data_IF_754168178879
#
_entry.id   IF_754168178879
#
_cell.length_a   1.000
_cell.length_b   1.000
_cell.length_c   1.000
_cell.angle_alpha   90.00
_cell.angle_beta   90.00
_cell.angle_gamma   90.00
#
_symmetry.space_group_name_H-M   'P 1'
#
loop_
_entity.id
_entity.type
_entity.pdbx_description
1 polymer ?
#
# COMPACT_ATOMS: atom_id res chain seq x y z
N UNK A 1 9.36 -38.23 11.16
CA UNK A 1 8.38 -36.82 11.43
C UNK A 1 8.31 -35.72 11.72
N UNK A 2 8.25 -35.11 10.51
CA UNK A 2 8.83 -33.31 10.97
C UNK A 2 7.68 -32.93 11.29
N UNK A 3 7.62 -32.24 12.12
CA UNK A 3 6.67 -31.26 13.01
C UNK A 3 7.02 -29.28 12.10
N UNK A 4 6.32 -29.66 11.20
CA UNK A 4 6.63 -28.27 10.45
C UNK A 4 5.68 -27.14 10.80
N UNK A 5 6.64 -26.42 11.99
CA UNK A 5 5.70 -25.43 12.70
C UNK A 5 5.25 -24.12 11.57
N UNK A 6 3.96 -24.24 11.54
CA UNK A 6 3.40 -22.92 10.91
C UNK A 6 3.97 -21.86 11.07
N UNK A 7 4.47 -21.35 10.21
CA UNK A 7 5.02 -19.90 9.77
C UNK A 7 4.53 -18.99 10.63
N UNK A 8 4.96 -17.98 11.54
CA UNK A 8 4.44 -17.05 12.23
C UNK A 8 4.71 -15.59 11.34
N UNK A 9 5.91 -15.02 10.98
CA UNK A 9 6.29 -14.08 10.83
C UNK A 9 6.93 -14.04 9.19
N UNK A 10 6.56 -12.81 7.99
CA UNK A 10 7.67 -12.72 7.20
C UNK A 10 8.39 -11.44 7.45
N UNK A 11 9.34 -11.50 6.86
CA UNK A 11 10.68 -10.35 7.03
C UNK A 11 11.15 -9.71 5.96
N UNK A 12 10.82 -8.72 5.35
CA UNK A 12 11.59 -8.07 4.42
C UNK A 12 12.50 -6.92 4.72
N UNK A 13 13.55 -6.96 4.40
CA UNK A 13 14.20 -6.42 4.55
C UNK A 13 15.45 -5.70 3.56
N UNK A 14 14.86 -4.31 3.06
CA UNK A 14 15.30 -3.52 1.84
C UNK A 14 16.54 -1.86 2.45
N UNK A 15 17.06 -2.33 3.55
CA UNK A 15 17.74 -1.49 4.55
C UNK A 15 18.85 -0.75 3.40
N UNK A 16 19.39 -2.36 3.57
CA UNK A 16 20.55 -2.51 2.31
C UNK A 16 20.27 -2.76 1.12
N UNK A 17 20.62 -2.05 -0.22
CA UNK A 17 20.69 -1.93 -1.86
C UNK A 17 21.40 -3.11 -1.95
N UNK A 18 20.94 -4.28 -2.92
CA UNK A 18 21.81 -5.31 -4.01
C UNK A 18 21.90 -6.13 -2.31
N UNK A 19 21.76 -6.47 -1.00
CA UNK A 19 21.80 -7.17 -0.23
C UNK A 19 20.02 -7.14 0.79
N UNK A 20 18.91 -7.41 -0.21
CA UNK A 20 18.00 -7.60 0.16
C UNK A 20 17.70 -8.52 0.73
N UNK A 21 17.00 -9.16 1.92
CA UNK A 21 16.90 -10.32 2.62
C UNK A 21 15.27 -10.75 2.90
N UNK A 22 15.00 -11.95 2.47
CA UNK A 22 13.79 -12.55 3.17
C UNK A 22 13.73 -13.56 4.08
N UNK A 23 13.11 -13.36 5.06
CA UNK A 23 13.17 -14.38 6.53
C UNK A 23 11.91 -14.73 6.54
N UNK A 24 12.04 -16.17 6.74
CA UNK A 24 10.53 -16.33 7.43
C UNK A 24 10.67 -17.71 8.61
N UNK A 25 10.15 -17.28 9.56
CA UNK A 25 10.74 -17.16 10.90
C UNK A 25 8.71 -17.73 11.63
N UNK A 26 9.42 -19.06 12.37
CA UNK A 26 8.38 -19.56 13.10
C UNK A 26 8.19 -19.00 14.65
N UNK A 27 8.55 -17.80 14.85
CA UNK A 27 8.24 -17.04 16.02
C UNK A 27 7.86 -15.61 15.28
N UNK A 28 7.32 -14.75 16.04
CA UNK A 28 7.07 -13.38 15.53
C UNK A 28 8.07 -12.52 15.35
N UNK A 29 8.37 -11.96 14.80
CA UNK A 29 9.27 -10.89 14.23
C UNK A 29 8.88 -9.22 14.52
N UNK A 30 7.79 -9.27 15.01
CA UNK A 30 6.85 -7.54 15.49
C UNK A 30 7.62 -7.67 17.13
N UNK A 31 8.07 -6.17 17.28
CA UNK A 31 8.73 -5.85 18.41
C UNK A 31 7.60 -5.67 19.26
N UNK A 32 8.18 -5.98 20.99
CA UNK A 32 7.09 -5.97 21.85
C UNK A 32 6.37 -4.83 22.28
N UNK A 33 6.97 -3.54 21.66
CA UNK A 33 5.88 -2.58 21.47
C UNK A 33 6.30 -1.72 20.40
N UNK A 34 5.70 -0.62 20.28
CA UNK A 34 5.53 0.06 18.86
C UNK A 34 4.14 0.35 17.81
N UNK A 35 4.33 0.78 17.00
CA UNK A 35 3.24 1.14 16.26
C UNK A 35 3.41 -0.39 15.30
N UNK A 36 2.09 -0.83 14.76
CA UNK A 36 1.48 -1.52 14.47
C UNK A 36 0.34 -1.60 13.63
N UNK A 37 0.42 -1.60 12.17
CA UNK A 37 -0.33 -1.28 11.02
C UNK A 37 -1.32 -2.71 11.11
N UNK A 38 -2.57 -2.52 11.20
CA UNK A 38 -3.48 -3.81 11.14
C UNK A 38 -3.89 -3.88 9.80
N UNK A 39 -3.46 -5.39 9.18
CA UNK A 39 -3.67 -6.02 7.72
C UNK A 39 -5.01 -6.60 8.07
N UNK A 40 -5.51 -6.03 6.58
CA UNK A 40 -6.73 -6.73 6.49
C UNK A 40 -6.28 -7.86 5.25
N UNK A 41 -7.79 -8.86 5.05
CA UNK A 41 -7.80 -10.05 4.26
C UNK A 41 -8.82 -9.97 3.38
N UNK A 42 -8.19 -9.56 2.33
CA UNK A 42 -9.53 -8.83 1.04
C UNK A 42 -9.86 -9.81 -0.21
N UNK A 43 -9.91 -11.11 0.66
CA UNK A 43 -10.73 -12.51 0.10
C UNK A 43 -11.95 -12.78 0.69
N UNK A 44 -12.20 -11.95 1.75
CA UNK A 44 -13.78 -11.70 1.97
C UNK A 44 -14.53 -10.54 0.97
N UNK A 45 -13.68 -9.68 0.68
CA UNK A 45 -14.46 -8.89 -0.91
C UNK A 45 -14.37 -9.62 -2.07
N UNK A 46 -14.05 -10.68 -2.23
CA UNK A 46 -13.46 -11.40 -3.75
C UNK A 46 -12.03 -11.74 -4.48
N UNK A 47 -11.13 -11.05 -3.88
CA UNK A 47 -9.74 -11.54 -4.11
C UNK A 47 -9.75 -12.68 -3.76
N UNK A 48 -8.84 -13.46 -4.88
CA UNK A 48 -8.07 -15.04 -5.12
C UNK A 48 -7.09 -15.02 -3.87
N UNK A 49 -6.26 -14.39 -3.87
CA UNK A 49 -5.59 -14.44 -2.76
C UNK A 49 -5.32 -13.77 -1.73
N UNK A 50 -4.69 -14.39 -0.65
CA UNK A 50 -4.42 -13.03 0.46
C UNK A 50 -2.79 -12.21 0.77
N UNK A 51 -3.49 -11.12 0.35
CA UNK A 51 -2.22 -9.99 0.11
C UNK A 51 -2.24 -9.32 1.61
N UNK A 52 -0.93 -8.93 1.34
CA UNK A 52 -0.10 -7.77 2.76
C UNK A 52 -1.15 -6.39 2.48
N UNK A 53 -2.19 -6.42 2.78
CA UNK A 53 -2.84 -4.81 2.28
C UNK A 53 -3.43 -4.38 3.71
N UNK A 54 -3.27 -2.57 3.35
CA UNK A 54 -3.95 -2.26 4.83
C UNK A 54 -4.86 -1.28 4.39
N UNK A 55 -5.92 -0.34 5.07
CA UNK A 55 -7.00 0.42 4.64
C UNK A 55 -5.95 1.78 5.24
N UNK A 56 -5.87 2.90 4.02
CA UNK A 56 -4.91 4.45 4.62
C UNK A 56 -5.95 4.91 5.56
N UNK A 57 -5.14 5.82 6.30
CA UNK A 57 -5.65 6.34 7.08
C UNK A 57 -5.81 7.93 6.30
N UNK A 58 -4.45 8.65 5.72
CA UNK A 58 -4.11 9.99 5.19
C UNK A 58 -3.57 9.39 4.01
N UNK A 59 -3.60 10.03 2.73
CA UNK A 59 -2.78 10.32 1.52
C UNK A 59 -2.13 11.65 0.95
N UNK A 60 -1.04 11.99 1.09
CA UNK A 60 -1.15 13.53 0.67
C UNK A 60 -0.21 13.23 -0.77
N UNK A 61 -0.66 14.07 -1.66
CA UNK A 61 0.19 14.56 -2.65
C UNK A 61 0.59 16.02 -3.13
N UNK A 62 2.25 16.12 -3.03
CA UNK A 62 2.74 17.28 -2.89
C UNK A 62 2.09 18.39 -1.56
N UNK A 63 2.30 17.43 -0.53
CA UNK A 63 1.71 18.13 0.71
C UNK A 63 0.49 18.63 1.11
N UNK A 64 -0.70 18.44 -0.07
CA UNK A 64 -2.01 18.57 -0.02
C UNK A 64 -2.80 17.06 0.52
N UNK A 65 -3.65 17.20 1.09
CA UNK A 65 -4.57 15.84 1.51
C UNK A 65 -5.31 15.26 0.11
N UNK A 66 -5.34 14.45 -0.11
CA UNK A 66 -6.44 13.77 -1.01
C UNK A 66 -7.36 12.99 -0.69
N UNK A 67 -6.70 12.28 0.89
CA UNK A 67 -8.04 11.62 1.49
C UNK A 67 -7.51 11.79 2.65
N UNK A 68 -8.53 12.12 3.79
CA UNK A 68 -8.42 12.49 5.38
C UNK A 68 -9.79 12.00 5.85
N UNK A 69 -9.46 11.42 6.99
CA UNK A 69 -10.86 10.87 7.97
C UNK A 69 -11.70 12.22 8.24
N UNK A 70 -11.24 13.22 8.08
CA UNK A 70 -12.65 14.41 8.54
C UNK A 70 -13.82 14.42 7.63
N UNK A 71 -13.59 13.87 6.42
CA UNK A 71 -14.81 13.89 5.58
C UNK A 71 -16.19 13.35 5.92
N UNK A 72 -17.22 14.06 5.40
CA UNK A 72 -18.56 13.53 5.20
C UNK A 72 -18.60 11.97 5.33
N UNK A 73 -18.04 11.70 4.36
CA UNK A 73 -17.91 10.20 3.78
C UNK A 73 -16.57 10.65 2.87
N UNK A 74 -15.80 10.05 3.70
CA UNK A 74 -14.38 9.79 3.80
C UNK A 74 -14.33 8.15 2.88
N UNK A 75 -13.46 8.82 1.57
CA UNK A 75 -13.44 7.71 0.40
C UNK A 75 -12.15 7.11 1.33
N UNK A 76 -12.44 5.76 0.77
CA UNK A 76 -11.58 4.60 1.50
C UNK A 76 -10.68 3.65 0.45
N UNK A 77 -9.29 3.92 0.76
CA UNK A 77 -8.12 3.41 -0.04
C UNK A 77 -7.63 1.78 0.28
N UNK A 78 -7.89 0.77 -0.27
CA UNK A 78 -7.00 -0.28 0.40
C UNK A 78 -5.41 -0.28 -0.72
N UNK A 79 -4.36 -0.15 0.44
CA UNK A 79 -3.25 -0.49 -0.26
C UNK A 79 -2.73 -2.02 0.50
N UNK A 80 -2.10 -2.29 -1.00
CA UNK A 80 -1.33 -3.80 -0.75
C UNK A 80 0.18 -3.25 -0.82
N UNK A 81 1.12 -4.15 -0.14
CA UNK A 81 2.39 -3.78 0.10
C UNK A 81 3.05 -4.76 -0.59
N UNK A 82 3.17 -4.10 -2.09
CA UNK A 82 3.62 -4.74 -3.29
C UNK A 82 5.05 -4.89 -3.60
N UNK A 83 6.56 -5.89 -3.15
CA UNK A 83 7.71 -5.34 -3.89
C UNK A 83 7.89 -5.72 -5.55
N UNK A 84 6.80 -6.24 -5.79
CA UNK A 84 6.88 -6.21 -7.81
C UNK A 84 6.54 -4.85 -8.10
N UNK A 85 5.92 -3.94 -7.64
CA UNK A 85 5.74 -2.33 -8.29
C UNK A 85 6.55 -1.87 -7.94
N UNK A 86 7.31 -0.88 -8.52
CA UNK A 86 8.81 0.00 -8.71
C UNK A 86 8.13 1.16 -7.92
N UNK A 87 7.30 2.00 -7.50
CA UNK A 87 6.89 3.38 -7.35
C UNK A 87 5.08 2.99 -6.79
N UNK A 88 4.31 3.55 -7.23
CA UNK A 88 2.45 3.11 -7.10
C UNK A 88 2.03 3.16 -8.25
N UNK A 89 1.09 1.84 -8.16
CA UNK A 89 0.26 1.38 -8.99
C UNK A 89 -1.26 1.78 -8.47
N UNK A 90 -2.15 3.37 -8.96
CA UNK A 90 -3.67 3.40 -8.27
C UNK A 90 -4.47 2.84 -9.54
N UNK A 91 -5.83 2.69 -9.03
CA UNK A 91 -6.71 2.47 -9.46
C UNK A 91 -7.59 3.63 -10.48
N UNK A 92 -8.16 3.89 -11.47
CA UNK A 92 -8.26 5.03 -12.21
C UNK A 92 -8.68 6.46 -11.31
N UNK A 93 -10.03 5.98 -10.72
CA UNK A 93 -10.45 7.30 -9.95
C UNK A 93 -9.28 7.92 -9.00
N UNK A 94 -8.21 7.32 -8.39
CA UNK A 94 -7.45 7.98 -7.53
C UNK A 94 -5.87 8.37 -8.15
N UNK A 95 -6.31 7.88 -9.03
CA UNK A 95 -5.01 8.18 -10.10
C UNK A 95 -4.99 9.64 -10.90
N UNK A 96 -6.12 9.67 -11.19
CA UNK A 96 -6.98 11.10 -11.53
C UNK A 96 -6.77 11.86 -10.50
N UNK A 97 -7.36 11.34 -9.02
CA UNK A 97 -7.25 12.55 -8.36
C UNK A 97 -5.73 12.98 -7.58
N UNK A 98 -4.85 11.68 -7.96
CA UNK A 98 -3.52 12.36 -7.43
C UNK A 98 -2.84 13.37 -8.57
N UNK A 99 -3.17 13.21 -9.99
CA UNK A 99 -2.19 13.96 -10.70
C UNK A 99 -3.05 14.98 -10.93
N UNK A 100 -4.10 15.37 -10.52
CA UNK A 100 -5.17 16.93 -10.25
C UNK A 100 -4.42 17.29 -8.89
N UNK A 101 -4.33 16.89 -7.91
CA UNK A 101 -3.59 17.88 -6.91
C UNK A 101 -1.86 17.55 -7.01
N UNK A 102 -1.38 17.13 -7.50
CA UNK A 102 0.36 16.84 -8.35
C UNK A 102 0.01 18.51 -9.30
N UNK A 103 -0.85 18.69 -9.77
CA UNK A 103 -1.05 19.70 -10.59
C UNK A 103 -0.94 20.83 -10.27
N UNK A 104 -1.97 21.20 -8.84
CA UNK A 104 -2.62 22.03 -8.43
C UNK A 104 -1.68 22.84 -7.49
N UNK A 105 -0.77 21.50 -7.08
CA UNK A 105 0.63 21.69 -5.87
C UNK A 105 1.79 22.52 -6.67
N UNK A 106 1.65 22.10 -8.10
CA UNK A 106 2.75 22.66 -8.72
C UNK A 106 2.44 23.80 -9.41
N UNK A 107 0.93 24.22 -9.82
CA UNK A 107 0.54 25.81 -9.91
C UNK A 107 0.81 26.56 -9.20
N UNK A 108 0.50 25.80 -7.47
CA UNK A 108 0.87 27.00 -6.13
C UNK A 108 2.22 27.18 -5.73
N UNK A 109 3.46 26.84 -6.91
CA UNK A 109 4.76 27.44 -7.05
C UNK A 109 5.64 26.31 -6.55
N UNK A 110 4.85 25.30 -6.29
CA UNK A 110 6.39 23.97 -6.19
C UNK A 110 6.65 23.29 -7.11
N UNK A 111 8.22 23.11 -7.05
CA UNK A 111 8.96 22.39 -8.00
C UNK A 111 7.93 20.83 -8.12
N UNK A 112 7.67 20.40 -9.65
CA UNK A 112 7.15 19.40 -9.94
C UNK A 112 7.47 17.98 -9.09
N UNK A 113 8.95 17.98 -8.53
CA UNK A 113 9.08 16.89 -8.17
C UNK A 113 8.90 17.04 -6.63
N UNK A 114 8.12 18.27 -6.03
CA UNK A 114 7.57 18.02 -5.19
C UNK A 114 6.20 17.79 -5.07
N UNK A 115 5.59 18.32 -6.12
CA UNK A 115 4.12 18.53 -5.89
C UNK A 115 3.31 17.25 -6.47
N UNK A 116 4.45 16.34 -6.86
CA UNK A 116 3.77 14.72 -7.19
C UNK A 116 4.65 13.58 -5.88
N UNK A 117 5.11 14.26 -4.79
CA UNK A 117 5.47 13.62 -4.03
C UNK A 117 4.20 12.98 -2.94
N UNK A 118 4.18 11.18 -3.11
CA UNK A 118 3.01 10.87 -2.49
C UNK A 118 3.73 10.10 -1.15
N UNK A 119 2.46 10.85 -0.64
CA UNK A 119 2.90 10.10 1.43
C UNK A 119 1.72 9.72 1.79
N UNK A 120 1.88 8.23 2.22
CA UNK A 120 0.51 7.61 2.78
C UNK A 120 0.81 7.12 4.40
N UNK A 121 -0.02 7.51 4.96
CA UNK A 121 -0.35 7.19 6.32
C UNK A 121 -1.23 5.92 6.75
N UNK A 122 -0.66 4.72 7.69
CA UNK A 122 -1.73 4.45 8.62
C UNK A 122 -2.20 4.70 9.76
N UNK A 123 -3.34 4.15 10.29
CA UNK A 123 -3.43 3.95 11.60
C UNK A 123 -2.80 2.65 12.35
N UNK A 124 -3.00 3.02 13.52
CA UNK A 124 -1.73 1.70 13.87
C UNK A 124 -2.63 1.27 15.15
N UNK A 125 -2.53 0.08 15.99
CA UNK A 125 -3.05 -0.52 16.95
C UNK A 125 -2.42 0.50 18.41
N UNK A 126 -1.90 1.17 18.22
CA UNK A 126 -1.23 1.31 19.79
C UNK A 126 -1.76 3.56 19.60
N UNK A 127 -2.89 3.73 18.23
CA UNK A 127 -2.88 5.17 18.09
C UNK A 127 -2.13 5.94 17.34
N UNK A 128 -0.68 5.72 17.52
CA UNK A 128 0.29 6.55 16.77
C UNK A 128 0.20 5.98 15.44
N UNK A 129 0.53 7.30 14.35
CA UNK A 129 0.24 7.35 13.03
C UNK A 129 1.66 6.34 12.21
N UNK A 130 1.75 5.63 11.24
CA UNK A 130 2.75 5.09 10.50
C UNK A 130 2.58 5.67 9.09
N UNK A 131 3.51 6.29 8.67
CA UNK A 131 4.04 7.06 8.01
C UNK A 131 5.01 6.53 6.44
N UNK A 132 4.68 6.55 5.04
CA UNK A 132 5.72 5.90 3.97
C UNK A 132 5.65 6.91 3.25
N UNK A 133 6.65 7.32 3.26
CA UNK A 133 7.40 8.59 2.15
C UNK A 133 6.99 7.66 0.86
N UNK A 134 7.21 8.29 -0.63
CA UNK A 134 7.68 8.00 -1.52
C UNK A 134 8.97 8.05 -1.72
N UNK A 135 9.92 7.61 -2.18
CA UNK A 135 11.44 8.30 -2.40
C UNK A 135 11.56 8.68 -3.83
N UNK A 136 11.84 10.04 -3.58
CA UNK A 136 12.34 11.14 -4.74
C UNK A 136 12.94 10.29 -5.35
N UNK A 137 13.73 10.56 -7.15
CA UNK A 137 15.08 11.10 -7.86
C UNK A 137 14.87 9.55 -7.83
N UNK A 138 16.71 9.34 -8.15
CA UNK A 138 17.24 8.47 -8.16
C UNK A 138 17.82 7.43 -7.64
N UNK A 139 17.87 6.64 -7.23
CA UNK A 139 18.47 5.73 -6.13
C UNK A 139 19.54 4.77 -6.79
N UNK A 140 21.15 5.11 -5.67
CA UNK A 140 22.02 4.65 -6.39
C UNK A 140 22.06 3.11 -6.91
N UNK A 141 21.51 2.11 -6.02
CA UNK A 141 21.33 0.90 -6.39
C UNK A 141 20.33 0.53 -7.16
N UNK A 142 19.29 1.02 -7.31
CA UNK A 142 17.40 0.67 -7.63
C UNK A 142 17.61 1.66 -9.15
N UNK A 143 18.31 2.26 -9.87
CA UNK A 143 18.31 3.38 -10.31
C UNK A 143 17.46 4.21 -10.32
N UNK A 144 16.54 5.00 -11.47
CA UNK A 144 15.55 6.10 -11.74
C UNK A 144 14.44 5.30 -11.48
N UNK A 145 13.48 6.01 -11.35
CA UNK A 145 11.94 5.43 -11.37
C UNK A 145 11.46 5.22 -10.29
N UNK A 146 11.66 5.20 -9.09
CA UNK A 146 11.10 4.82 -7.87
C UNK A 146 9.84 5.67 -7.29
N UNK A 147 10.39 6.75 -7.75
CA UNK A 147 8.82 7.82 -8.02
C UNK A 147 7.56 7.70 -8.81
N UNK A 148 7.61 6.62 -9.41
CA UNK A 148 6.64 6.32 -10.77
C UNK A 148 5.01 6.16 -9.93
N UNK A 149 4.07 6.84 -10.25
CA UNK A 149 2.95 6.54 -10.27
C UNK A 149 2.15 6.00 -11.60
N UNK A 150 1.72 5.49 -11.53
CA UNK A 150 0.92 4.30 -12.46
C UNK A 150 -0.35 4.31 -12.39
N UNK A 151 -1.29 4.31 -13.81
CA UNK A 151 -2.75 3.70 -13.15
C UNK A 151 -2.78 2.61 -13.35
N UNK A 152 -3.45 1.76 -12.80
CA UNK A 152 -3.88 0.40 -12.60
C UNK A 152 -5.51 0.15 -13.73
N UNK A 153 -5.80 -0.37 -14.95
CA UNK A 153 -6.87 0.16 -15.87
C UNK A 153 -7.51 -0.99 -14.90
N UNK A 154 -7.08 -1.85 -14.43
CA UNK A 154 -8.38 -3.26 -14.23
C UNK A 154 -8.17 -4.21 -12.81
N UNK A 155 -8.86 -4.23 -11.82
CA UNK A 155 -8.58 -4.89 -10.53
C UNK A 155 -10.09 -5.23 -10.55
N UNK A 156 -10.34 -6.90 -10.97
CA UNK A 156 -11.58 -7.32 -11.38
C UNK A 156 -12.45 -7.59 -9.83
N UNK A 157 -11.64 -7.73 -8.81
CA UNK A 157 -12.20 -8.59 -7.45
C UNK A 157 -12.50 -7.30 -6.78
N UNK A 158 -11.68 -6.38 -7.05
CA UNK A 158 -12.03 -4.58 -6.34
C UNK A 158 -13.37 -4.10 -7.52
N UNK A 159 -14.00 -4.76 -8.39
CA UNK A 159 -14.75 -4.15 -9.20
C UNK A 159 -14.39 -2.87 -9.99
N UNK A 160 -13.29 -2.62 -10.35
CA UNK A 160 -12.46 -1.67 -10.74
C UNK A 160 -12.14 -2.53 -12.67
N UNK A 161 -13.04 -1.54 -13.86
CA UNK A 161 -12.43 -2.13 -14.90
C UNK A 161 -13.29 -1.08 -15.85
N UNK A 162 -13.10 -1.53 -17.72
CA UNK A 162 -13.68 -0.63 -18.36
C UNK A 162 -15.28 -1.89 -18.79
N UNK A 163 -16.42 -1.19 -19.07
CA UNK A 163 -17.70 -1.66 -18.79
C UNK A 163 -17.40 -3.45 -19.56
N UNK A 164 -16.90 -4.07 -20.83
CA UNK A 164 -16.43 -5.06 -21.02
C UNK A 164 -15.57 -5.83 -19.87
N UNK A 165 -14.87 -4.89 -19.28
CA UNK A 165 -14.17 -6.79 -18.47
C UNK A 165 -15.05 -7.43 -17.19
N UNK A 166 -14.18 -8.54 -16.62
CA UNK A 166 -14.62 -9.50 -15.58
C UNK A 166 -15.24 -8.66 -14.45
N UNK A 167 -14.61 -7.46 -14.12
CA UNK A 167 -14.59 -6.39 -13.20
C UNK A 167 -16.65 -6.10 -13.03
N UNK A 168 -16.97 -6.12 -14.07
CA UNK A 168 -18.23 -5.40 -14.17
C UNK A 168 -18.90 -6.61 -14.12
N UNK A 169 -18.61 -8.27 -14.80
CA UNK A 169 -19.62 -9.48 -14.71
C UNK A 169 -20.63 -9.51 -13.69
N UNK A 170 -21.21 -9.46 -14.01
CA UNK A 170 -22.78 -9.84 -12.69
C UNK A 170 -23.11 -11.63 -13.32
N UNK A 171 -22.96 -12.46 -12.05
CA UNK A 171 -23.33 -13.91 -11.60
C UNK A 171 -25.16 -13.52 -11.55
N UNK A 172 -26.02 -13.78 -12.72
CA UNK A 172 -27.05 -13.73 -12.51
C UNK A 172 -27.69 -14.54 -11.01
N UNK A 173 -28.05 -13.70 -10.12
CA UNK A 173 -28.61 -14.12 -8.48
C UNK A 173 -27.42 -14.27 -7.77
N UNK A 174 -26.63 -14.01 -8.48
CA UNK A 174 -25.14 -14.13 -7.51
C UNK A 174 -25.06 -12.76 -6.24
N UNK A 175 -24.67 -13.11 -5.26
CA UNK A 175 -24.48 -12.54 -4.29
C UNK A 175 -23.09 -11.34 -4.70
N UNK A 176 -23.44 -9.76 -5.16
CA UNK A 176 -21.93 -9.19 -5.12
C UNK A 176 -22.16 -8.71 -4.15
N UNK A 177 -20.41 -8.88 -3.82
CA UNK A 177 -19.88 -8.25 -2.92
C UNK A 177 -19.31 -7.12 -3.01
N UNK A 178 -19.76 -5.68 -2.24
CA UNK A 178 -19.16 -4.42 -2.75
C UNK A 178 -18.12 -4.42 -1.91
N UNK A 179 -16.79 -4.41 -1.89
CA UNK A 179 -15.81 -3.93 -1.05
C UNK A 179 -16.47 -2.49 -0.19
N UNK A 180 -15.32 -2.60 0.81
CA UNK A 180 -15.60 -1.43 2.00
C UNK A 180 -14.91 -0.41 1.38
N UNK A 181 -14.16 -0.11 0.05
CA UNK A 181 -13.22 0.71 -0.50
C UNK A 181 -13.91 0.89 -1.65
N UNK A 182 -13.14 2.60 -2.08
CA UNK A 182 -13.57 2.87 -3.69
C UNK A 182 -12.24 2.42 -4.41
N UNK A 183 -11.37 2.35 -3.77
CA UNK A 183 -9.91 2.39 -4.70
C UNK A 183 -8.84 1.68 -3.61
N UNK A 184 -8.03 0.97 -5.15
CA UNK A 184 -7.08 -0.08 -4.93
C UNK A 184 -5.61 0.45 -5.09
N UNK A 185 -4.42 0.78 -4.09
CA UNK A 185 -3.11 1.26 -4.45
C UNK A 185 -2.56 0.14 -3.87
N UNK A 186 -1.03 -0.08 -5.10
CA UNK A 186 -0.14 -1.16 -5.22
C UNK A 186 1.04 0.20 -4.33
N UNK A 187 1.66 -0.07 -3.23
CA UNK A 187 2.37 0.45 -2.60
C UNK A 187 3.83 -0.47 -3.00
N UNK A 188 4.73 0.31 -3.65
CA UNK A 188 5.83 -0.48 -4.00
C UNK A 188 7.37 -0.16 -3.67
N UNK A 189 8.19 -0.80 -4.10
CA UNK A 189 9.20 -0.35 -3.95
C UNK A 189 10.05 1.19 -3.82
N UNK A 190 9.21 2.07 -4.51
CA UNK A 190 9.55 3.68 -3.64
C UNK A 190 9.61 3.88 -2.36
N UNK A 191 8.49 3.16 -1.77
CA UNK A 191 7.72 3.22 -0.28
C UNK A 191 8.39 2.34 0.30
N UNK A 192 9.18 1.37 0.24
CA UNK A 192 9.22 0.21 1.32
C UNK A 192 11.35 -0.01 1.24
N UNK A 193 11.49 0.93 -0.11
CA UNK A 193 13.64 1.06 0.19
C UNK A 193 13.60 1.64 1.47
N UNK A 194 14.80 0.93 1.89
CA UNK A 194 14.94 1.82 3.08
C UNK A 194 14.53 1.50 4.73
N UNK A 195 14.00 0.47 4.28
CA UNK A 195 13.45 -0.31 5.28
C UNK A 195 13.62 -1.41 6.09
N UNK A 196 13.38 -1.94 6.83
CA UNK A 196 13.37 -3.55 7.44
C UNK A 196 11.41 -3.51 7.78
N UNK A 197 10.75 -4.62 7.25
CA UNK A 197 9.28 -5.17 7.32
C UNK A 197 9.09 -5.99 7.90
N UNK A 198 8.25 -6.53 9.27
CA UNK A 198 7.76 -7.52 9.98
C UNK A 198 6.44 -7.62 9.59
N UNK A 199 5.95 -8.74 9.26
CA UNK A 199 4.56 -9.05 8.91
C UNK A 199 4.29 -10.42 9.75
N UNK A 200 3.14 -10.27 10.66
CA UNK A 200 2.64 -11.66 11.62
C UNK A 200 2.06 -11.84 10.53
N UNK A 201 1.56 -13.15 10.34
CA UNK A 201 0.45 -13.47 9.46
C UNK A 201 -0.58 -14.71 10.64
N UNK A 202 -0.40 -14.44 11.77
CA UNK A 202 -1.28 -15.02 12.59
C UNK A 202 -1.97 -13.78 13.44
N UNK A 203 -1.20 -12.65 13.81
CA UNK A 203 -2.15 -11.35 14.48
C UNK A 203 -2.35 -10.57 13.03
N UNK A 204 -2.00 -10.95 12.12
CA UNK A 204 -2.98 -9.89 11.09
C UNK A 204 -1.87 -8.34 10.96
N UNK A 205 -0.53 -8.30 11.46
CA UNK A 205 -0.13 -6.37 11.79
C UNK A 205 1.32 -6.91 11.00
N UNK A 206 1.30 -5.69 10.54
CA UNK A 206 2.79 -5.51 9.84
C UNK A 206 3.49 -4.11 10.56
N UNK A 207 4.53 -4.03 11.11
CA UNK A 207 5.35 -3.14 11.58
C UNK A 207 7.10 -2.88 10.83
N UNK A 208 7.16 -1.49 11.02
CA UNK A 208 8.86 -1.09 10.70
C UNK A 208 9.51 -2.15 11.44
N UNK A 209 10.62 -2.49 11.57
CA UNK A 209 11.75 -3.34 12.19
C UNK A 209 12.90 -3.17 12.21
N UNK A 210 13.39 -1.66 12.09
CA UNK A 210 15.13 -1.09 11.41
C UNK A 210 14.42 -0.24 10.95
N UNK A 211 15.07 1.19 11.40
CA UNK A 211 15.47 2.27 11.21
C UNK A 211 15.56 3.25 12.58
N UNK A 212 16.78 4.07 13.07
CA UNK A 212 16.81 5.15 12.74
C UNK A 212 17.70 5.17 11.81
#
# INVERSE_FOLDING_TARGET
>A
MCCGGALKSLVVDLQVPGREKLRLLQASALPAAGPRIKLVDPRRWGDPVKHYCAVVKMLHVGGQVVLGSQSSRPRKVLVIFDTGTTGASMTPGLYESYWRMAQNAAQTGLAWSQARKVQVAFETTSGSDVCFDMYMGRHPSYGIGLDLVTPINEMAWAGVGPSESIANYKVPGGVQFKPPFEDVMLLGLGFLVGKCIAIDTRMDQLAVIGGV
#
